data_IF_249353914539
#
_entry.id   IF_249353914539
#
_cell.length_a   1.000
_cell.length_b   1.000
_cell.length_c   1.000
_cell.angle_alpha   90.00
_cell.angle_beta   90.00
_cell.angle_gamma   90.00
#
_symmetry.space_group_name_H-M   'P 1'
#
loop_
_entity.id
_entity.type
_entity.pdbx_description
1 polymer ?
#
# COMPACT_ATOMS: atom_id res chain seq x y z
N UNK A 1 -49.47 -2.22 -9.30
CA UNK A 1 -48.00 -3.21 -10.05
C UNK A 1 -47.45 -3.35 -9.27
N UNK A 2 -47.67 -4.89 -8.68
CA UNK A 2 -47.06 -5.12 -7.46
C UNK A 2 -45.37 -5.69 -8.10
N UNK A 3 -44.58 -5.04 -7.05
CA UNK A 3 -42.81 -5.51 -7.62
C UNK A 3 -42.48 -7.15 -6.79
N UNK A 4 -43.62 -8.04 -7.28
CA UNK A 4 -43.13 -9.45 -7.06
C UNK A 4 -43.35 -10.34 -7.64
N UNK A 5 -42.34 -10.35 -8.46
CA UNK A 5 -42.37 -11.75 -9.63
C UNK A 5 -40.67 -11.00 -10.80
N UNK A 6 -39.77 -10.85 -9.79
CA UNK A 6 -38.38 -11.65 -10.37
C UNK A 6 -37.69 -12.41 -9.41
N UNK A 7 -37.97 -13.02 -9.95
CA UNK A 7 -37.22 -14.73 -9.24
C UNK A 7 -35.73 -14.08 -10.71
N UNK A 8 -35.34 -13.41 -9.41
CA UNK A 8 -33.91 -13.89 -9.65
C UNK A 8 -32.82 -14.98 -9.77
N UNK A 9 -32.64 -15.78 -11.37
CA UNK A 9 -31.87 -16.43 -11.39
C UNK A 9 -30.87 -15.97 -11.40
N UNK A 10 -30.58 -16.09 -10.19
CA UNK A 10 -29.20 -16.64 -8.95
C UNK A 10 -28.48 -17.99 -9.54
N UNK A 11 -27.75 -17.53 -11.02
CA UNK A 11 -26.68 -18.97 -11.61
C UNK A 11 -25.85 -20.17 -10.15
N UNK A 12 -26.55 -20.90 -10.33
CA UNK A 12 -26.40 -22.22 -10.13
C UNK A 12 -24.52 -22.34 -9.90
N UNK A 13 -23.60 -21.13 -9.53
CA UNK A 13 -21.87 -20.78 -9.50
C UNK A 13 -21.67 -22.36 -8.30
N UNK A 14 -21.01 -23.40 -9.15
CA UNK A 14 -20.64 -24.42 -8.41
C UNK A 14 -18.58 -24.06 -8.06
N UNK A 15 -18.19 -23.74 -7.25
CA UNK A 15 -16.90 -23.69 -7.32
C UNK A 15 -15.97 -25.04 -7.58
N UNK A 16 -16.23 -25.85 -7.87
CA UNK A 16 -15.69 -27.51 -8.87
C UNK A 16 -16.10 -26.84 -10.00
N UNK A 17 -16.43 -26.40 -10.52
CA UNK A 17 -16.23 -25.49 -11.96
C UNK A 17 -15.34 -24.45 -12.66
N UNK A 18 -14.28 -24.23 -11.70
CA UNK A 18 -13.96 -23.36 -11.96
C UNK A 18 -12.63 -24.39 -12.04
N UNK A 19 -12.15 -24.24 -13.58
CA UNK A 19 -11.09 -24.67 -13.88
C UNK A 19 -9.88 -24.90 -12.72
N UNK A 20 -9.42 -25.97 -13.03
CA UNK A 20 -7.64 -26.15 -11.76
C UNK A 20 -6.33 -25.25 -12.25
N UNK A 21 -6.71 -25.13 -13.87
CA UNK A 21 -5.42 -24.49 -14.24
C UNK A 21 -6.33 -23.38 -14.99
N UNK A 22 -5.82 -22.23 -14.99
CA UNK A 22 -6.13 -20.64 -15.55
C UNK A 22 -5.48 -21.29 -17.22
N UNK A 23 -6.08 -21.50 -18.54
CA UNK A 23 -5.67 -21.09 -19.81
C UNK A 23 -4.46 -19.63 -19.68
N UNK A 24 -3.26 -20.31 -19.97
CA UNK A 24 -2.19 -18.81 -20.38
C UNK A 24 -0.93 -19.10 -20.31
N UNK A 25 -0.11 -18.80 -20.87
CA UNK A 25 1.53 -18.76 -20.61
C UNK A 25 1.95 -17.80 -20.08
N UNK A 26 3.30 -17.72 -19.81
CA UNK A 26 3.91 -16.36 -19.01
C UNK A 26 3.50 -14.85 -19.89
N UNK A 27 3.55 -14.76 -21.21
CA UNK A 27 3.14 -13.68 -22.19
C UNK A 27 1.62 -13.48 -21.71
N UNK A 28 1.25 -14.11 -21.73
CA UNK A 28 -0.61 -13.83 -20.91
C UNK A 28 -0.96 -13.35 -19.49
N UNK A 29 0.32 -13.32 -19.32
CA UNK A 29 0.31 -12.74 -17.37
C UNK A 29 1.13 -11.37 -17.80
N UNK A 30 1.99 -10.90 -18.57
CA UNK A 30 2.58 -9.90 -18.92
C UNK A 30 0.96 -8.77 -19.45
N UNK A 31 0.54 -9.24 -20.18
CA UNK A 31 -1.22 -8.52 -20.81
C UNK A 31 -2.29 -8.44 -19.91
N UNK A 32 -2.28 -9.52 -19.10
CA UNK A 32 -3.12 -9.43 -17.96
C UNK A 32 -2.87 -8.42 -16.69
N UNK A 33 -1.80 -8.76 -16.24
CA UNK A 33 -0.68 -7.65 -15.24
C UNK A 33 -1.62 -6.34 -16.07
N UNK A 34 -1.06 -5.52 -17.66
CA UNK A 34 -1.58 -4.31 -18.01
C UNK A 34 -2.79 -4.11 -17.86
N UNK A 35 -3.57 -4.92 -18.35
CA UNK A 35 -5.47 -5.06 -17.96
C UNK A 35 -5.28 -4.51 -16.48
N UNK A 36 -5.28 -5.27 -15.78
CA UNK A 36 -5.09 -5.15 -14.28
C UNK A 36 -4.86 -3.67 -13.78
N UNK A 37 -3.49 -3.36 -14.40
CA UNK A 37 -2.68 -1.83 -14.08
C UNK A 37 -4.21 -0.68 -14.25
N UNK A 38 -4.38 -1.24 -15.70
CA UNK A 38 -5.72 -0.08 -16.58
C UNK A 38 -7.10 -0.59 -15.25
N UNK A 39 -7.51 -1.11 -14.78
CA UNK A 39 -8.54 -1.37 -13.68
C UNK A 39 -8.60 -0.62 -12.65
N UNK A 40 -7.09 -1.11 -12.27
CA UNK A 40 -6.89 -0.27 -10.85
C UNK A 40 -6.61 1.19 -11.26
N UNK A 41 -5.97 1.57 -12.02
CA UNK A 41 -5.93 3.05 -11.93
C UNK A 41 -7.30 3.34 -12.39
N UNK A 42 -8.13 2.75 -13.74
CA UNK A 42 -9.85 3.63 -13.63
C UNK A 42 -10.53 3.72 -12.34
N UNK A 43 -10.31 2.69 -11.38
CA UNK A 43 -11.31 2.32 -10.51
C UNK A 43 -10.43 3.33 -9.39
N UNK A 44 -9.65 4.13 -9.43
CA UNK A 44 -8.94 4.97 -8.12
C UNK A 44 -9.16 6.49 -8.95
N UNK A 45 -9.16 6.59 -10.38
CA UNK A 45 -10.02 7.91 -10.64
C UNK A 45 -11.45 7.71 -10.67
N UNK A 46 -11.83 6.61 -10.67
CA UNK A 46 -13.47 6.92 -9.82
C UNK A 46 -13.82 7.27 -8.67
N UNK A 47 -12.92 6.58 -7.55
CA UNK A 47 -13.22 7.34 -6.79
C UNK A 47 -12.83 8.41 -6.22
N UNK A 48 -11.76 8.84 -6.82
CA UNK A 48 -11.57 10.30 -6.63
C UNK A 48 -12.67 11.16 -7.59
N UNK A 49 -13.54 10.73 -8.34
CA UNK A 49 -14.31 11.45 -8.82
C UNK A 49 -15.72 11.45 -8.09
N UNK A 50 -15.88 10.33 -7.29
CA UNK A 50 -17.11 10.03 -6.33
C UNK A 50 -17.09 11.06 -5.22
N UNK A 51 -15.71 10.47 -4.46
CA UNK A 51 -15.11 10.58 -3.12
C UNK A 51 -14.61 11.98 -3.08
N UNK A 52 -14.47 12.83 -3.94
CA UNK A 52 -13.54 14.14 -4.17
C UNK A 52 -12.30 13.73 -3.15
N UNK A 53 -12.33 14.71 -2.23
CA UNK A 53 -10.97 14.63 -1.76
C UNK A 53 -11.29 13.79 -0.44
N UNK A 54 -12.21 13.10 -0.25
CA UNK A 54 -12.45 12.22 0.75
C UNK A 54 -11.65 10.93 0.40
N UNK A 55 -11.18 10.72 -1.06
CA UNK A 55 -10.72 9.46 -1.93
C UNK A 55 -9.67 9.00 -1.34
N UNK A 56 -8.12 10.03 -0.44
CA UNK A 56 -7.15 9.96 -0.58
C UNK A 56 -7.15 8.99 1.28
N UNK A 57 -8.43 9.87 2.22
CA UNK A 57 -8.29 9.23 3.50
C UNK A 57 -9.06 7.75 3.92
N UNK A 58 -10.42 7.47 2.65
CA UNK A 58 -10.59 6.42 2.77
C UNK A 58 -9.32 5.16 2.26
N UNK A 59 -8.71 5.21 1.02
CA UNK A 59 -7.92 4.26 0.78
C UNK A 59 -6.54 4.22 1.55
N UNK A 60 -6.54 4.82 2.09
CA UNK A 60 -5.15 5.21 3.05
C UNK A 60 -5.63 4.50 4.40
N UNK A 61 -7.03 4.38 4.77
CA UNK A 61 -7.62 3.66 6.14
C UNK A 61 -7.77 1.84 5.62
N UNK A 62 -8.24 1.67 4.16
CA UNK A 62 -8.15 0.44 3.18
C UNK A 62 -6.74 -0.06 3.23
N UNK A 63 -5.95 0.57 3.10
CA UNK A 63 -4.55 0.31 2.68
C UNK A 63 -3.71 0.14 4.56
N UNK A 64 -4.19 0.71 5.48
CA UNK A 64 -3.76 0.82 6.84
C UNK A 64 -4.22 -0.31 7.51
N UNK A 65 -5.73 -0.90 6.91
CA UNK A 65 -6.12 -2.40 7.68
C UNK A 65 -5.46 -3.56 6.62
N UNK A 66 -5.09 -3.42 5.46
CA UNK A 66 -4.50 -4.61 4.94
C UNK A 66 -3.06 -4.63 5.43
N UNK A 67 -2.06 -3.52 5.67
CA UNK A 67 -0.87 -3.68 6.72
C UNK A 67 -1.15 -4.57 7.69
N UNK A 68 -1.88 -4.02 8.75
CA UNK A 68 -1.99 -4.79 10.21
C UNK A 68 -2.56 -6.42 9.39
N UNK A 69 -3.07 -6.49 8.43
CA UNK A 69 -3.53 -7.72 8.63
C UNK A 69 -2.71 -8.71 8.14
N UNK A 70 -1.27 -7.99 6.75
CA UNK A 70 -0.19 -9.09 6.44
C UNK A 70 0.84 -9.32 7.35
N UNK A 71 0.90 -7.80 8.61
CA UNK A 71 1.72 -8.18 9.42
C UNK A 71 1.40 -8.72 10.35
N UNK A 72 0.08 -9.56 10.99
CA UNK A 72 -0.03 -10.16 12.09
C UNK A 72 0.65 -11.31 12.42
N UNK A 73 1.64 -12.08 11.39
CA UNK A 73 2.46 -13.13 11.48
C UNK A 73 3.98 -12.49 11.61
N UNK A 74 4.37 -11.63 12.09
CA UNK A 74 6.05 -10.91 12.02
C UNK A 74 5.80 -10.85 13.13
N UNK A 75 7.11 -11.28 13.40
CA UNK A 75 7.96 -11.32 15.12
C UNK A 75 7.44 -9.50 15.35
N UNK A 76 7.47 -9.72 16.98
CA UNK A 76 6.77 -7.94 17.42
C UNK A 76 8.42 -7.40 18.47
N UNK A 77 8.14 -6.36 17.92
CA UNK A 77 9.76 -5.89 18.34
C UNK A 77 9.70 -3.96 18.57
N UNK A 78 10.31 -3.96 19.37
CA UNK A 78 10.60 -2.29 20.21
C UNK A 78 11.92 -1.57 19.42
N UNK A 79 12.67 -3.23 18.74
CA UNK A 79 13.80 -2.44 17.84
C UNK A 79 13.33 -2.16 16.49
N UNK A 80 14.06 -0.89 15.86
CA UNK A 80 13.40 -0.24 14.26
C UNK A 80 14.12 -0.38 13.72
N UNK A 81 15.53 -1.03 13.90
CA UNK A 81 15.90 -1.84 12.47
C UNK A 81 15.25 -3.55 12.53
N UNK A 82 15.10 -4.51 12.99
CA UNK A 82 14.83 -5.12 13.13
C UNK A 82 13.06 -4.61 12.83
N UNK A 83 12.32 -4.21 13.02
CA UNK A 83 11.00 -3.49 12.73
C UNK A 83 10.98 -3.20 11.03
N UNK A 84 12.29 -2.56 10.45
CA UNK A 84 12.21 -1.99 9.60
C UNK A 84 12.28 -3.22 8.64
N UNK A 85 13.04 -4.08 9.44
CA UNK A 85 13.88 -5.69 8.49
C UNK A 85 12.20 -5.98 8.41
N UNK A 86 11.55 -6.32 9.44
CA UNK A 86 10.00 -7.19 8.94
C UNK A 86 9.24 -6.64 8.01
N UNK A 87 9.05 -5.43 8.57
CA UNK A 87 8.18 -4.66 7.57
C UNK A 87 8.46 -4.74 5.92
N UNK A 88 9.69 -4.85 5.73
CA UNK A 88 10.20 -5.15 4.32
C UNK A 88 10.15 -6.36 3.84
N UNK A 89 9.68 -7.90 4.42
CA UNK A 89 9.15 -8.94 4.63
C UNK A 89 8.19 -8.76 4.03
N UNK A 90 6.95 -7.97 4.69
CA UNK A 90 5.34 -7.76 4.10
C UNK A 90 5.51 -6.73 3.39
N UNK A 91 6.04 -5.96 2.89
CA UNK A 91 5.68 -4.99 1.48
C UNK A 91 6.63 -5.72 -0.05
N UNK A 92 7.03 -7.33 1.11
CA UNK A 92 8.14 -8.01 -0.46
C UNK A 92 7.65 -7.83 -1.91
N UNK A 93 7.83 -7.74 -2.78
CA UNK A 93 8.17 -7.67 -4.36
C UNK A 93 7.33 -6.25 -4.97
N UNK A 94 6.68 -5.23 -4.01
CA UNK A 94 5.52 -3.82 -3.76
C UNK A 94 6.59 -3.32 -4.32
N UNK A 95 7.65 -3.21 -3.61
CA UNK A 95 8.82 -2.17 -3.73
C UNK A 95 10.26 -2.55 -2.80
N UNK A 96 11.18 -1.62 -2.98
CA UNK A 96 12.14 -2.02 -1.79
C UNK A 96 12.47 -0.24 -1.66
N UNK A 97 13.12 -0.55 -0.22
CA UNK A 97 13.23 0.72 0.31
C UNK A 97 14.79 0.75 1.23
N UNK A 98 15.40 1.39 1.19
CA UNK A 98 16.79 1.62 2.21
C UNK A 98 16.03 3.54 2.91
N UNK A 99 16.88 3.17 4.20
CA UNK A 99 17.41 4.27 4.74
C UNK A 99 18.30 5.51 4.36
N UNK A 100 17.78 6.72 4.40
CA UNK A 100 18.49 7.60 3.42
C UNK A 100 18.38 8.83 4.66
N UNK A 101 19.45 9.82 4.64
CA UNK A 101 19.60 11.09 5.07
C UNK A 101 20.48 11.97 4.37
N UNK A 102 20.55 13.64 4.75
CA UNK A 102 21.25 14.18 4.39
C UNK A 102 22.68 14.23 4.51
N UNK A 103 23.24 14.92 3.57
CA UNK A 103 25.30 14.78 3.90
C UNK A 103 25.23 15.21 5.10
N UNK A 104 24.62 16.01 5.83
CA UNK A 104 24.91 16.68 6.90
C UNK A 104 24.50 16.49 7.73
N UNK A 105 24.03 15.04 7.95
CA UNK A 105 23.39 14.22 9.39
C UNK A 105 23.88 13.35 9.62
N UNK A 106 23.95 12.81 10.69
CA UNK A 106 25.06 11.75 11.38
C UNK A 106 24.48 10.67 11.45
N UNK A 107 23.25 10.44 12.06
CA UNK A 107 22.40 9.37 11.98
C UNK A 107 21.37 9.44 11.19
N UNK A 108 21.01 7.97 10.60
CA UNK A 108 19.94 7.58 9.75
C UNK A 108 18.37 7.96 10.46
N UNK A 109 18.53 7.63 12.29
CA UNK A 109 17.21 7.97 13.10
C UNK A 109 17.64 9.59 13.78
N UNK A 110 16.21 9.80 14.00
CA UNK A 110 16.20 11.16 14.22
C UNK A 110 15.57 10.91 15.74
N UNK A 111 15.92 10.52 17.03
CA UNK A 111 15.10 10.23 18.39
C UNK A 111 14.72 12.17 18.72
N UNK A 112 13.31 12.15 19.69
CA UNK A 112 13.06 12.93 19.81
C UNK A 112 12.20 12.48 21.04
N UNK A 113 12.13 12.87 22.34
CA UNK A 113 11.40 12.70 23.45
C UNK A 113 10.60 11.91 23.10
N UNK A 114 9.84 11.44 22.36
CA UNK A 114 8.66 10.45 22.23
C UNK A 114 8.46 10.06 21.40
N UNK A 115 9.52 10.28 20.31
CA UNK A 115 9.04 10.02 18.97
C UNK A 115 10.31 9.51 17.64
N UNK A 116 10.29 8.16 16.92
CA UNK A 116 11.18 8.04 16.33
C UNK A 116 11.02 8.68 15.19
N UNK A 117 12.02 9.52 14.18
CA UNK A 117 12.03 9.71 12.66
C UNK A 117 12.84 8.95 12.03
N UNK A 118 12.59 8.28 10.73
CA UNK A 118 13.73 7.71 9.79
C UNK A 118 13.11 8.11 8.11
N UNK A 119 14.10 8.33 7.43
CA UNK A 119 13.95 8.94 6.31
C UNK A 119 14.14 7.52 5.32
N UNK A 120 13.26 7.33 4.13
CA UNK A 120 13.09 6.20 3.69
C UNK A 120 13.46 6.46 2.35
N UNK A 121 14.17 6.23 0.92
CA UNK A 121 13.92 6.11 -0.03
C UNK A 121 13.11 4.99 -0.47
N UNK A 122 11.76 5.11 -1.37
CA UNK A 122 11.11 4.05 -1.46
C UNK A 122 11.26 3.75 -3.37
N UNK A 123 11.98 2.69 -3.42
CA UNK A 123 12.08 2.52 -5.22
C UNK A 123 11.52 1.53 -5.62
N UNK A 124 11.14 1.33 -7.53
CA UNK A 124 10.63 0.20 -8.01
C UNK A 124 8.57 0.09 -7.35
N UNK A 125 8.43 0.89 -7.27
CA UNK A 125 7.02 1.08 -6.56
C UNK A 125 5.80 0.76 -7.58
N UNK A 126 5.30 -0.57 -7.29
CA UNK A 126 4.34 -1.21 -8.74
C UNK A 126 3.47 -0.18 -8.61
N UNK A 127 2.71 0.52 -7.95
CA UNK A 127 1.88 1.96 -7.55
C UNK A 127 1.89 2.95 -9.03
N UNK A 128 4.10 2.84 -8.59
CA UNK A 128 4.36 4.30 -10.11
C UNK A 128 4.35 3.26 -11.49
N UNK A 129 4.25 2.29 -11.62
CA UNK A 129 4.18 1.82 -13.11
C UNK A 129 2.22 1.84 -12.90
N UNK A 130 1.44 1.70 -12.63
CA UNK A 130 0.21 1.59 -12.72
C UNK A 130 0.21 2.93 -12.96
N UNK A 131 0.55 4.22 -12.40
CA UNK A 131 0.21 5.79 -12.35
C UNK A 131 0.81 6.05 -14.32
N UNK A 132 1.94 5.77 -14.22
CA UNK A 132 2.16 6.03 -15.51
C UNK A 132 1.70 5.09 -16.82
N UNK A 133 1.76 4.41 -16.38
CA UNK A 133 0.56 3.44 -17.46
C UNK A 133 -1.23 4.00 -17.89
N UNK A 134 -1.50 4.07 -16.95
CA UNK A 134 -3.29 5.45 -16.48
C UNK A 134 -2.80 6.97 -17.17
N UNK A 135 -1.72 7.41 -16.80
CA UNK A 135 -1.62 8.89 -16.74
C UNK A 135 -2.07 9.42 -15.63
N UNK A 136 -2.17 9.04 -14.40
CA UNK A 136 -2.76 9.47 -12.99
C UNK A 136 -1.23 9.96 -12.45
N UNK A 137 -1.48 11.26 -11.79
CA UNK A 137 -0.61 11.76 -11.16
C UNK A 137 -0.26 11.19 -9.80
N UNK A 138 0.77 11.22 -9.34
CA UNK A 138 1.53 10.77 -7.49
C UNK A 138 1.04 11.56 -6.65
N UNK A 139 0.79 11.00 -5.43
CA UNK A 139 0.13 11.53 -4.37
C UNK A 139 -1.49 11.70 -4.64
N UNK A 140 -1.62 11.23 -5.48
CA UNK A 140 -3.22 10.20 -5.71
C UNK A 140 -3.85 9.56 -4.39
N UNK A 141 -4.66 8.40 -5.05
CA UNK A 141 -5.59 7.80 -3.80
C UNK A 141 -4.32 6.58 -3.89
N UNK A 142 -4.11 5.93 -5.02
CA UNK A 142 -3.13 4.65 -5.11
C UNK A 142 -1.51 4.82 -4.19
N UNK A 143 -1.46 6.11 -3.98
CA UNK A 143 -0.58 6.68 -3.43
C UNK A 143 -0.16 6.80 -1.67
N UNK A 144 -1.60 6.55 -1.54
CA UNK A 144 -2.51 6.67 -0.27
C UNK A 144 -2.44 5.78 0.80
N UNK A 145 -2.82 4.86 0.04
CA UNK A 145 -3.20 3.53 -0.21
C UNK A 145 -1.99 2.46 -0.02
N UNK A 146 -0.82 2.35 -0.63
CA UNK A 146 0.45 1.85 -0.33
C UNK A 146 0.98 2.44 0.76
N UNK A 147 0.94 3.59 1.44
CA UNK A 147 1.18 4.72 2.48
C UNK A 147 0.33 3.79 3.59
N UNK A 148 -1.14 3.57 3.73
CA UNK A 148 -1.11 3.26 4.68
C UNK A 148 -0.97 1.69 4.74
N UNK A 149 -0.77 1.03 3.76
CA UNK A 149 -0.09 -0.01 3.92
C UNK A 149 0.94 -0.50 4.68
N UNK A 150 1.75 0.61 4.10
CA UNK A 150 3.00 0.71 5.02
C UNK A 150 3.11 0.71 6.66
N UNK A 151 1.97 1.75 7.03
CA UNK A 151 1.94 2.02 8.21
C UNK A 151 1.27 0.95 9.36
N UNK A 152 0.27 0.55 8.57
CA UNK A 152 -0.32 -0.53 9.01
C UNK A 152 0.68 -1.56 9.43
N UNK A 153 1.58 -1.79 8.64
CA UNK A 153 2.22 -3.14 8.95
C UNK A 153 3.60 -2.90 10.06
N UNK A 154 4.23 -1.74 10.02
CA UNK A 154 4.94 -1.06 10.98
C UNK A 154 3.97 -0.81 12.63
N UNK A 155 3.08 -0.55 12.41
CA UNK A 155 2.49 -0.15 14.00
C UNK A 155 1.70 -1.85 14.41
N UNK A 156 1.37 -2.52 13.24
CA UNK A 156 1.58 -4.12 13.86
C UNK A 156 2.68 -4.40 14.30
N UNK A 157 3.71 -4.42 13.58
CA UNK A 157 5.27 -5.23 13.93
C UNK A 157 5.85 -4.64 15.55
N UNK A 158 5.36 -3.36 15.34
CA UNK A 158 6.29 -2.58 16.86
C UNK A 158 4.67 -2.32 18.06
N UNK A 159 3.53 -2.28 17.46
CA UNK A 159 2.44 -2.14 18.61
C UNK A 159 2.61 -0.88 19.06
N UNK A 160 2.78 0.45 18.15
CA UNK A 160 2.91 2.15 17.98
C UNK A 160 1.83 2.65 17.24
N UNK A 161 1.79 3.88 17.49
CA UNK A 161 1.34 4.86 16.27
C UNK A 161 2.44 5.44 15.21
N UNK A 162 2.20 4.94 13.69
CA UNK A 162 2.90 5.32 12.91
C UNK A 162 2.42 6.41 12.30
N UNK A 163 3.11 6.94 11.15
CA UNK A 163 2.59 7.80 10.17
C UNK A 163 3.96 8.31 9.02
N UNK A 164 3.82 7.73 7.85
CA UNK A 164 5.01 8.38 7.21
C UNK A 164 4.30 9.58 5.64
N UNK A 165 4.84 10.43 6.02
CA UNK A 165 4.50 11.53 5.24
C UNK A 165 5.43 11.31 3.99
N UNK A 166 5.06 11.88 2.94
CA UNK A 166 5.32 11.97 1.29
C UNK A 166 6.57 12.87 1.15
N UNK A 167 7.61 13.15 1.56
CA UNK A 167 8.45 14.33 0.69
C UNK A 167 8.43 14.55 -0.34
N UNK A 168 8.95 13.52 -1.10
CA UNK A 168 8.94 14.16 -2.75
C UNK A 168 8.59 12.56 -3.60
N UNK A 169 7.92 12.98 -4.46
CA UNK A 169 7.47 12.19 -5.66
C UNK A 169 8.83 12.02 -6.87
N UNK A 170 9.55 11.02 -6.82
CA UNK A 170 10.19 11.12 -8.45
C UNK A 170 9.79 10.14 -9.27
N UNK A 171 10.74 10.34 -10.61
CA UNK A 171 10.34 9.17 -11.39
C UNK A 171 10.96 8.05 -10.91
N UNK A 172 12.35 8.04 -10.14
CA UNK A 172 12.56 6.63 -9.58
C UNK A 172 12.71 6.00 -8.33
N UNK A 173 12.44 7.21 -7.35
CA UNK A 173 12.36 7.00 -6.10
C UNK A 173 11.45 8.02 -5.15
N UNK A 174 10.94 7.49 -4.36
CA UNK A 174 9.96 8.28 -3.81
C UNK A 174 10.78 8.64 -2.13
N UNK A 175 10.98 9.62 -1.59
CA UNK A 175 11.41 10.03 -0.34
C UNK A 175 10.61 10.05 0.47
N UNK A 176 10.23 9.62 1.34
CA UNK A 176 9.37 9.23 2.93
C UNK A 176 9.72 9.93 4.09
N UNK A 177 9.52 10.44 5.05
CA UNK A 177 9.59 10.06 6.23
C UNK A 177 8.56 9.31 7.41
N UNK A 178 9.27 7.97 7.81
CA UNK A 178 8.25 7.36 8.67
C UNK A 178 8.78 8.01 10.51
N UNK A 179 7.79 8.20 10.90
CA UNK A 179 7.28 8.70 12.15
C UNK A 179 6.96 7.72 12.82
N UNK A 180 7.45 7.06 14.33
CA UNK A 180 6.92 6.19 15.24
C UNK A 180 6.90 7.15 16.31
N UNK A 181 5.21 6.97 17.25
CA UNK A 181 5.41 7.60 18.30
C UNK A 181 5.09 6.70 19.18
N UNK A 182 5.98 6.85 20.69
CA UNK A 182 5.35 5.84 21.77
C UNK A 182 4.53 6.48 22.75
N UNK A 183 3.37 6.25 23.43
CA UNK A 183 2.76 6.83 24.04
C UNK A 183 1.66 7.11 23.57
N UNK A 184 0.70 6.37 22.50
CA UNK A 184 -0.56 6.21 22.32
C UNK A 184 -1.49 5.27 21.36
N UNK A 185 -2.07 4.12 22.74
CA UNK A 185 -3.30 3.39 22.24
C UNK A 185 -4.00 4.12 22.88
#
# INVERSE_FOLDING_TARGET
MDMKNTTEDLGTFKPELIPKETGGDIDDYEDALHVLMKFMGSMSSALEQVSGRGANAIVYQAGKRMGHDAAKMMEKTDDLEKALYEMGEVLGHEFYYVKWKPSGQDSYVIEKENQLEVKLLFMDCVVRQTLRRTGLPQKGPLCYLLYGYTVGAIEEIMDVKGKLDIDHVGPNACLKTLTIKWGGK
#
